data_IF_344472447314
#
_entry.id   IF_344472447314
#
_cell.length_a   1.000
_cell.length_b   1.000
_cell.length_c   1.000
_cell.angle_alpha   90.00
_cell.angle_beta   90.00
_cell.angle_gamma   90.00
#
_symmetry.space_group_name_H-M   'P 1'
#
loop_
_entity.id
_entity.type
_entity.pdbx_description
1 polymer ?
#
# COMPACT_ATOMS: atom_id res chain seq x y z
N UNK A 1 101.02 7.75 12.60
CA UNK A 1 99.69 6.85 11.18
C UNK A 1 98.35 6.44 12.63
N UNK A 2 97.74 7.25 12.71
CA UNK A 2 96.50 6.63 13.12
C UNK A 2 95.06 6.77 12.45
N UNK A 3 94.35 5.25 11.96
CA UNK A 3 93.49 5.67 11.21
C UNK A 3 92.05 6.05 12.05
N UNK A 4 91.17 7.03 11.58
CA UNK A 4 90.06 7.26 12.23
C UNK A 4 88.76 6.66 11.61
N UNK A 5 87.45 5.69 12.48
CA UNK A 5 87.26 4.83 12.54
C UNK A 5 85.55 6.14 12.41
N UNK A 6 84.78 5.94 11.32
CA UNK A 6 83.57 6.67 11.57
C UNK A 6 82.68 5.54 11.61
N UNK A 7 81.83 6.05 12.78
CA UNK A 7 80.65 4.88 12.52
C UNK A 7 79.63 5.66 11.87
N UNK A 8 78.69 4.96 11.63
CA UNK A 8 77.59 5.09 10.72
C UNK A 8 76.45 5.08 11.83
N UNK A 9 75.60 5.54 11.61
CA UNK A 9 74.54 5.57 13.22
C UNK A 9 73.21 5.51 12.18
N UNK A 10 72.64 4.56 12.19
CA UNK A 10 71.32 4.65 11.53
C UNK A 10 70.07 4.82 12.41
N UNK A 11 69.56 5.79 12.13
CA UNK A 11 68.62 6.29 12.54
C UNK A 11 67.11 5.35 11.53
N UNK A 12 66.88 4.63 12.75
CA UNK A 12 65.95 3.75 12.48
C UNK A 12 64.37 4.97 12.54
N UNK A 13 63.95 5.07 11.54
CA UNK A 13 62.23 5.65 11.71
C UNK A 13 61.19 4.90 11.75
N UNK A 14 60.19 4.87 13.09
CA UNK A 14 60.00 3.82 13.78
C UNK A 14 57.77 5.20 12.91
N UNK A 15 58.06 4.44 11.64
CA UNK A 15 56.19 4.32 10.86
C UNK A 15 55.07 4.19 11.90
N UNK A 16 54.83 5.02 12.50
CA UNK A 16 53.39 5.11 13.37
C UNK A 16 52.56 5.03 11.85
N UNK A 17 52.09 3.92 11.49
CA UNK A 17 50.96 3.88 10.72
C UNK A 17 49.81 4.28 11.32
N UNK A 18 49.37 5.49 11.63
CA UNK A 18 47.84 6.06 11.80
C UNK A 18 46.51 5.38 10.42
N UNK A 19 46.18 4.27 11.27
CA UNK A 19 45.11 3.40 10.60
C UNK A 19 43.95 4.47 10.61
N UNK A 20 43.71 5.11 9.58
CA UNK A 20 42.82 6.35 9.33
C UNK A 20 41.43 4.67 9.59
N UNK A 21 40.64 4.62 10.13
CA UNK A 21 39.77 4.46 9.92
C UNK A 21 38.36 4.72 9.19
N UNK A 22 38.29 4.33 8.01
CA UNK A 22 37.18 4.82 7.47
C UNK A 22 35.98 4.55 8.15
N UNK A 23 35.30 5.80 8.72
CA UNK A 23 34.36 5.95 9.51
C UNK A 23 33.21 5.58 8.17
N UNK A 24 32.65 4.43 8.39
CA UNK A 24 31.90 3.80 7.71
C UNK A 24 30.39 4.68 8.13
N UNK A 25 30.00 5.19 6.67
CA UNK A 25 28.94 6.34 7.03
C UNK A 25 27.39 5.61 7.21
N UNK A 26 26.62 6.71 8.34
CA UNK A 26 25.64 5.95 9.01
C UNK A 26 24.86 5.30 7.84
N UNK A 27 24.18 4.51 8.28
CA UNK A 27 23.45 3.67 7.45
C UNK A 27 21.97 4.65 7.39
N UNK A 28 21.44 4.80 5.71
CA UNK A 28 20.39 5.83 5.55
C UNK A 28 18.62 5.03 5.35
N UNK A 29 18.06 5.45 6.04
CA UNK A 29 16.82 4.64 6.51
C UNK A 29 15.89 6.08 5.59
N UNK A 30 15.01 5.16 4.37
CA UNK A 30 14.41 5.98 3.71
C UNK A 30 12.96 5.39 4.37
N UNK A 31 12.08 6.76 5.25
CA UNK A 31 10.78 6.99 5.84
C UNK A 31 9.90 6.99 5.29
N UNK A 32 9.34 6.41 4.85
CA UNK A 32 7.56 7.10 4.12
C UNK A 32 6.36 6.80 5.53
N UNK A 33 5.81 8.11 5.41
CA UNK A 33 4.90 8.09 6.22
C UNK A 33 3.85 8.78 5.28
N UNK A 34 2.42 8.05 5.85
CA UNK A 34 0.84 8.47 5.09
C UNK A 34 0.12 8.58 6.03
N UNK A 35 -0.72 9.69 5.87
CA UNK A 35 -1.99 9.70 6.61
C UNK A 35 -2.94 9.90 6.59
N UNK A 36 -4.00 9.66 7.17
CA UNK A 36 -5.80 9.59 6.54
C UNK A 36 -5.79 10.98 6.52
N UNK A 37 -6.32 11.66 5.40
CA UNK A 37 -6.67 13.27 4.93
C UNK A 37 -7.62 13.60 5.84
N UNK A 38 -7.16 14.59 6.66
CA UNK A 38 -7.72 15.29 7.84
C UNK A 38 -7.82 16.47 7.47
N UNK A 39 -8.88 18.03 7.45
CA UNK A 39 -8.17 18.84 6.99
C UNK A 39 -7.56 19.84 7.82
N UNK A 40 -7.79 19.59 9.09
CA UNK A 40 -6.92 19.79 10.64
C UNK A 40 -5.43 19.84 10.31
N UNK A 41 -5.10 18.92 9.49
CA UNK A 41 -3.82 18.44 9.71
C UNK A 41 -2.69 19.35 8.25
N UNK A 42 -1.95 20.14 8.72
CA UNK A 42 -1.49 20.94 7.82
C UNK A 42 -0.04 20.37 8.11
N UNK A 43 0.67 21.12 6.68
CA UNK A 43 2.43 20.48 6.54
C UNK A 43 3.24 20.86 7.66
N UNK A 44 3.44 21.82 8.71
CA UNK A 44 4.48 21.97 9.92
C UNK A 44 4.04 21.53 11.07
N UNK A 45 2.34 20.78 11.15
CA UNK A 45 1.88 20.41 12.05
C UNK A 45 2.56 18.96 11.53
N UNK A 46 2.34 18.70 10.40
CA UNK A 46 2.82 17.10 10.19
C UNK A 46 4.30 16.94 10.28
N UNK A 47 5.44 17.67 10.08
CA UNK A 47 6.57 17.94 9.70
C UNK A 47 7.67 17.70 11.82
N UNK A 48 6.76 18.73 12.43
CA UNK A 48 6.65 18.49 14.17
C UNK A 48 6.57 17.28 14.40
N UNK A 49 5.23 16.62 14.41
CA UNK A 49 4.70 15.22 14.64
C UNK A 49 5.60 13.98 14.15
N UNK A 50 5.94 13.88 12.62
CA UNK A 50 6.45 13.09 12.15
C UNK A 50 7.97 12.91 12.11
N UNK A 51 8.54 14.30 12.25
CA UNK A 51 9.93 14.43 12.33
C UNK A 51 10.39 14.37 13.75
N UNK A 52 9.41 14.43 15.02
CA UNK A 52 10.00 13.83 16.17
C UNK A 52 10.47 12.73 15.98
N UNK A 53 9.23 11.62 15.35
CA UNK A 53 9.81 10.23 15.24
C UNK A 53 10.41 10.28 14.37
N UNK A 54 10.94 10.50 13.33
CA UNK A 54 12.05 10.17 12.98
C UNK A 54 13.07 10.52 13.35
N UNK A 55 13.74 11.62 13.92
CA UNK A 55 14.49 11.73 14.93
C UNK A 55 14.92 10.29 15.54
N UNK A 56 13.89 10.33 16.89
CA UNK A 56 13.52 9.33 17.98
C UNK A 56 14.59 8.03 16.87
N UNK A 57 13.75 7.41 15.93
CA UNK A 57 14.17 6.13 14.95
C UNK A 57 14.97 6.33 14.49
N UNK A 58 15.64 7.42 14.32
CA UNK A 58 17.02 7.66 13.78
C UNK A 58 17.89 7.12 14.57
N UNK A 59 17.64 7.96 16.13
CA UNK A 59 18.75 8.04 17.07
C UNK A 59 18.89 6.72 17.46
N UNK A 60 17.67 5.89 17.41
CA UNK A 60 17.20 4.87 18.32
C UNK A 60 17.78 3.60 17.57
N UNK A 61 18.17 3.49 16.38
CA UNK A 61 18.61 2.81 14.90
C UNK A 61 20.04 2.89 14.57
N UNK A 62 20.48 3.72 15.00
CA UNK A 62 21.98 4.48 14.97
C UNK A 62 21.73 4.41 13.12
N UNK A 63 20.66 5.41 12.31
CA UNK A 63 20.75 5.65 11.01
C UNK A 63 20.14 6.71 11.06
N UNK A 64 20.89 7.65 9.48
CA UNK A 64 20.23 8.88 9.67
C UNK A 64 18.75 8.67 8.43
N UNK A 65 18.04 9.36 9.05
CA UNK A 65 16.50 9.15 8.58
C UNK A 65 16.16 9.87 7.23
N UNK A 66 15.88 9.97 6.27
CA UNK A 66 15.17 10.56 5.28
C UNK A 66 13.90 10.63 4.84
N UNK A 67 13.00 11.16 6.00
CA UNK A 67 11.31 10.94 5.92
C UNK A 67 10.97 11.51 4.27
N UNK A 68 9.85 10.82 4.13
CA UNK A 68 8.93 11.36 3.07
C UNK A 68 7.62 11.38 3.46
N UNK A 69 6.90 12.64 3.31
CA UNK A 69 5.52 12.66 3.15
C UNK A 69 4.81 12.65 2.26
N UNK A 70 3.70 12.05 2.22
CA UNK A 70 2.86 11.11 1.06
C UNK A 70 1.58 11.62 1.81
N UNK A 71 0.86 12.58 0.84
CA UNK A 71 -0.61 12.88 1.09
C UNK A 71 -1.37 12.07 0.71
N UNK A 72 -1.42 11.35 -0.51
CA UNK A 72 -2.04 11.35 -1.34
C UNK A 72 -1.58 9.27 -1.69
N UNK A 73 -2.43 8.82 -0.59
CA UNK A 73 -2.61 7.18 0.37
C UNK A 73 -2.61 6.72 -1.39
N UNK A 74 -3.24 6.31 -2.65
CA UNK A 74 -2.63 5.70 -4.19
C UNK A 74 -1.13 6.28 -4.61
N UNK A 75 -0.53 7.21 -4.32
CA UNK A 75 0.76 7.50 -4.88
C UNK A 75 2.03 6.60 -3.61
N UNK A 76 1.33 6.15 -2.47
CA UNK A 76 2.38 5.97 -1.35
C UNK A 76 1.87 4.76 -1.61
N UNK A 77 0.92 3.83 -1.56
CA UNK A 77 0.40 2.26 -2.03
C UNK A 77 1.86 1.98 -3.25
N UNK A 78 1.35 2.76 -4.34
CA UNK A 78 2.45 2.36 -5.22
C UNK A 78 3.64 2.58 -5.11
N UNK A 79 4.44 3.46 -4.38
CA UNK A 79 5.64 3.78 -3.78
C UNK A 79 6.00 2.32 -2.71
N UNK A 80 4.99 1.88 -1.76
CA UNK A 80 5.43 0.50 -1.15
C UNK A 80 5.08 -0.31 -1.66
N UNK A 81 4.64 -0.71 -2.86
CA UNK A 81 4.54 -2.01 -3.59
C UNK A 81 5.89 -2.12 -4.88
N UNK A 82 6.59 -0.81 -4.87
CA UNK A 82 7.85 -1.06 -5.64
C UNK A 82 9.11 -1.09 -4.74
N UNK A 83 8.62 -1.07 -3.53
CA UNK A 83 9.38 -1.15 -2.16
C UNK A 83 10.71 -0.09 -1.77
N UNK A 84 10.19 1.43 -2.20
CA UNK A 84 10.50 2.48 -2.42
C UNK A 84 10.80 2.95 -1.05
N UNK A 85 10.29 2.72 -0.07
CA UNK A 85 10.82 2.88 1.04
C UNK A 85 11.24 1.96 2.48
N UNK A 86 11.75 1.67 2.98
CA UNK A 86 12.89 1.07 4.30
C UNK A 86 11.89 1.22 5.36
N UNK A 87 11.30 1.86 5.74
CA UNK A 87 10.60 1.87 6.65
C UNK A 87 9.39 3.04 6.29
N UNK A 88 8.09 2.29 6.28
CA UNK A 88 6.70 2.50 6.06
C UNK A 88 5.77 2.87 7.49
N UNK A 89 5.39 3.87 7.79
CA UNK A 89 4.32 4.23 8.94
C UNK A 89 3.14 4.79 8.28
N UNK A 90 1.84 4.01 8.92
CA UNK A 90 1.27 4.35 7.40
C UNK A 90 -0.39 3.64 8.31
N UNK A 91 -1.69 4.17 7.51
CA UNK A 91 -2.98 3.86 8.19
C UNK A 91 -3.01 1.81 7.81
N UNK A 92 -3.63 1.36 8.58
CA UNK A 92 -3.95 -0.50 8.50
C UNK A 92 -3.86 -0.86 6.93
N UNK A 93 -4.42 -0.28 5.67
CA UNK A 93 -4.39 -1.02 5.01
C UNK A 93 -3.03 -0.50 3.95
N UNK A 94 -2.58 0.35 4.10
CA UNK A 94 -1.19 0.79 3.49
C UNK A 94 -0.56 -0.13 4.11
N UNK A 95 -0.08 -0.43 5.33
CA UNK A 95 0.28 -1.55 6.31
C UNK A 95 0.37 -2.71 5.92
N UNK A 96 -1.55 -3.46 5.91
CA UNK A 96 -1.62 -4.50 4.82
C UNK A 96 -1.19 -4.90 3.14
N UNK A 97 -1.36 -3.37 2.99
CA UNK A 97 -0.91 -3.69 1.25
C UNK A 97 1.04 -3.86 1.97
N UNK A 98 1.61 -3.29 2.62
CA UNK A 98 3.23 -3.13 2.24
C UNK A 98 3.74 -4.45 2.88
N UNK A 99 3.02 -5.60 3.89
CA UNK A 99 3.24 -6.96 4.01
C UNK A 99 2.91 -7.94 2.93
N UNK A 100 2.25 -7.35 1.85
CA UNK A 100 1.95 -7.97 0.47
C UNK A 100 3.41 -8.08 -0.41
N UNK A 101 4.12 -7.22 -0.23
CA UNK A 101 5.13 -6.94 -0.88
C UNK A 101 6.10 -6.73 -0.72
N UNK A 102 6.13 -7.57 0.63
CA UNK A 102 7.65 -8.32 1.18
C UNK A 102 8.21 -7.24 2.36
N UNK A 103 7.44 -6.49 3.05
CA UNK A 103 7.55 -5.86 4.38
C UNK A 103 7.39 -6.45 5.70
N UNK A 104 8.37 -6.72 6.31
CA UNK A 104 7.51 -7.18 8.10
C UNK A 104 7.04 -6.70 8.76
N UNK A 105 6.06 -6.94 9.71
CA UNK A 105 5.10 -5.95 10.22
C UNK A 105 6.40 -5.42 11.64
N UNK A 106 6.10 -4.52 12.15
CA UNK A 106 6.96 -4.16 13.19
C UNK A 106 6.17 -3.74 14.36
N UNK A 107 5.44 -2.41 14.55
CA UNK A 107 4.61 -2.33 15.63
C UNK A 107 3.46 -1.28 15.24
N UNK A 108 2.66 -1.27 16.10
CA UNK A 108 1.34 -0.34 15.50
C UNK A 108 0.47 0.61 17.00
N UNK A 109 -0.14 1.18 16.97
CA UNK A 109 -0.31 2.16 18.14
C UNK A 109 -1.87 1.26 18.36
N UNK A 110 -1.97 1.28 20.02
CA UNK A 110 -2.88 0.30 20.44
C UNK A 110 -4.65 1.58 20.19
N UNK A 111 -5.21 0.50 20.33
CA UNK A 111 -6.51 0.93 19.23
C UNK A 111 -7.14 0.16 18.03
N UNK A 112 -8.31 0.20 17.70
CA UNK A 112 -8.98 0.60 16.72
C UNK A 112 -9.67 1.50 15.98
N UNK A 113 -9.50 0.94 14.54
CA UNK A 113 -10.47 2.31 13.64
C UNK A 113 -12.07 1.61 12.59
N UNK A 114 -12.59 2.04 12.82
CA UNK A 114 -13.67 2.01 12.25
C UNK A 114 -14.31 3.27 11.23
N UNK A 115 -15.19 2.68 10.28
CA UNK A 115 -15.62 3.40 9.17
C UNK A 115 -16.90 3.93 9.92
N UNK A 116 -18.32 4.77 9.33
CA UNK A 116 -19.34 4.33 10.14
C UNK A 116 -20.27 5.00 8.94
N UNK A 117 -21.39 4.47 8.57
CA UNK A 117 -22.40 4.75 7.70
C UNK A 117 -23.10 5.86 8.71
N UNK A 118 -23.32 7.61 8.44
CA UNK A 118 -24.14 8.00 9.42
C UNK A 118 -25.25 8.91 8.34
N UNK A 119 -26.38 9.47 8.73
CA UNK A 119 -27.38 9.85 8.01
C UNK A 119 -28.04 11.51 9.15
N UNK A 120 -28.40 12.24 8.54
CA UNK A 120 -29.83 13.34 9.35
C UNK A 120 -30.46 12.97 9.68
N UNK A 121 -31.66 13.21 10.75
CA UNK A 121 -32.33 13.20 11.29
C UNK A 121 -33.46 13.02 10.43
N UNK A 122 -33.37 14.51 9.28
CA UNK A 122 -34.42 14.68 8.45
C UNK A 122 -34.42 13.55 6.95
N UNK A 123 -33.32 12.33 6.76
CA UNK A 123 -33.36 11.98 5.70
C UNK A 123 -34.54 10.74 5.85
N UNK A 124 -34.83 10.40 6.75
CA UNK A 124 -35.99 9.47 7.15
C UNK A 124 -35.37 7.88 6.74
N UNK A 125 -33.96 8.43 6.71
CA UNK A 125 -33.44 6.63 6.61
C UNK A 125 -32.77 5.74 7.88
N UNK A 126 -33.17 4.53 8.53
CA UNK A 126 -33.36 4.35 9.45
C UNK A 126 -32.19 2.95 9.55
N UNK A 127 -32.01 2.35 8.47
CA UNK A 127 -30.80 1.34 8.27
C UNK A 127 -30.11 1.42 6.68
N UNK A 128 -29.08 0.58 6.76
CA UNK A 128 -27.89 0.71 5.83
C UNK A 128 -28.58 0.32 4.63
N UNK A 129 -29.90 -1.10 5.06
CA UNK A 129 -30.77 -1.56 3.76
C UNK A 129 -31.41 -0.53 3.36
N UNK A 130 -31.99 0.47 3.66
CA UNK A 130 -32.86 1.30 3.26
C UNK A 130 -32.14 2.49 2.49
N UNK A 131 -30.94 2.44 2.70
CA UNK A 131 -29.68 3.37 1.49
C UNK A 131 -30.17 3.54 0.50
N UNK A 132 -30.57 1.93 -0.52
CA UNK A 132 -30.75 2.09 -1.61
C UNK A 132 -31.20 3.46 -2.45
N UNK A 133 -30.58 3.74 -3.53
CA UNK A 133 -31.78 5.05 -3.97
C UNK A 133 -30.99 6.28 -3.91
N UNK A 134 -30.07 6.32 -2.81
CA UNK A 134 -30.16 7.70 -2.06
C UNK A 134 -28.63 8.46 -2.40
N UNK A 135 -28.68 9.54 -2.13
CA UNK A 135 -26.82 9.82 -2.29
C UNK A 135 -25.91 9.85 -1.38
N UNK A 136 -24.77 9.35 -1.60
CA UNK A 136 -23.51 8.69 -0.91
C UNK A 136 -22.37 9.88 -1.11
N UNK A 137 -21.94 10.45 0.04
CA UNK A 137 -20.71 11.48 0.54
C UNK A 137 -19.54 10.13 0.73
N UNK A 138 -18.72 10.28 0.35
CA UNK A 138 -17.43 9.69 1.08
C UNK A 138 -16.55 10.10 1.04
N UNK A 139 -15.60 10.05 2.03
CA UNK A 139 -14.08 10.54 2.29
C UNK A 139 -13.50 10.13 1.04
N UNK A 140 -11.73 10.84 0.68
CA UNK A 140 -11.24 10.15 -0.39
C UNK A 140 -10.88 8.49 -0.83
N UNK A 141 -10.96 8.48 -2.02
CA UNK A 141 -11.60 6.94 -2.12
C UNK A 141 -10.00 5.93 -1.71
N UNK A 142 -9.19 6.50 -1.71
CA UNK A 142 -7.99 5.26 -1.05
C UNK A 142 -7.70 5.66 0.66
N UNK A 143 -8.67 6.16 1.27
CA UNK A 143 -9.02 6.44 2.58
C UNK A 143 -9.31 5.10 3.41
N UNK A 144 -8.79 4.74 4.06
CA UNK A 144 -8.98 3.50 5.24
C UNK A 144 -10.49 2.93 5.59
N UNK A 145 -11.58 4.69 5.96
CA UNK A 145 -12.79 4.66 5.98
C UNK A 145 -13.43 4.21 4.74
N UNK A 146 -12.80 4.47 3.55
CA UNK A 146 -13.82 4.19 2.09
C UNK A 146 -13.80 3.23 1.75
N UNK A 147 -12.51 2.35 2.03
CA UNK A 147 -11.94 0.73 1.97
C UNK A 147 -12.81 0.20 3.07
N UNK A 148 -13.22 0.38 4.25
CA UNK A 148 -13.80 -0.47 5.22
C UNK A 148 -15.22 -0.12 4.79
N UNK A 149 -15.93 0.86 4.10
CA UNK A 149 -17.41 0.75 3.88
C UNK A 149 -17.24 -0.14 2.48
N UNK A 150 -16.63 0.00 1.90
CA UNK A 150 -16.85 -0.46 0.36
C UNK A 150 -16.70 -2.41 0.87
N UNK A 151 -15.71 -2.83 2.05
CA UNK A 151 -15.61 -3.63 2.42
C UNK A 151 -17.34 -4.29 3.23
N UNK A 152 -17.65 -3.36 3.90
CA UNK A 152 -19.06 -3.79 4.30
C UNK A 152 -20.12 -3.88 2.99
N UNK A 153 -19.94 -3.13 2.49
CA UNK A 153 -21.21 -3.63 0.91
C UNK A 153 -20.76 -4.42 0.43
N UNK A 154 -19.87 -4.89 0.26
CA UNK A 154 -18.95 -6.20 -0.63
C UNK A 154 -19.77 -7.34 0.57
N UNK A 155 -19.28 -7.01 1.31
CA UNK A 155 -20.09 -8.86 2.39
C UNK A 155 -21.36 -8.51 2.39
N UNK A 156 -22.37 -7.62 2.02
CA UNK A 156 -23.44 -7.69 1.49
C UNK A 156 -23.86 -8.55 0.66
N UNK A 157 -23.18 -8.23 -0.10
CA UNK A 157 -23.54 -8.81 -1.61
C UNK A 157 -23.73 -7.33 -2.47
N UNK A 158 -23.25 -6.26 -2.37
CA UNK A 158 -24.46 -5.07 -2.77
C UNK A 158 -22.81 -4.10 -3.51
N UNK A 159 -22.82 -3.97 -4.77
CA UNK A 159 -21.97 -3.09 -4.99
C UNK A 159 -22.75 -1.30 -5.12
N UNK A 160 -21.71 -0.39 -4.54
CA UNK A 160 -21.97 0.72 -4.18
C UNK A 160 -22.64 1.51 -5.20
N UNK A 161 -22.42 1.37 -6.47
CA UNK A 161 -22.87 2.54 -7.52
C UNK A 161 -24.29 1.56 -7.89
N UNK A 162 -24.76 0.25 -7.67
CA UNK A 162 -26.10 -0.07 -7.85
C UNK A 162 -26.91 0.32 -6.44
N UNK A 163 -26.20 0.17 -5.46
CA UNK A 163 -27.11 0.70 -4.34
C UNK A 163 -27.23 2.23 -4.48
N UNK A 164 -26.79 3.02 -4.55
CA UNK A 164 -26.65 3.99 -4.50
C UNK A 164 -27.13 5.24 -5.57
N UNK A 165 -27.70 5.72 -5.99
CA UNK A 165 -28.25 6.92 -6.84
C UNK A 165 -26.98 7.67 -7.34
N UNK A 166 -26.35 8.18 -6.50
CA UNK A 166 -24.73 8.91 -6.84
C UNK A 166 -24.51 8.75 -5.73
N UNK A 167 -22.48 8.96 -5.88
CA UNK A 167 -21.66 8.71 -5.02
C UNK A 167 -20.80 9.98 -5.38
N UNK A 168 -20.72 10.77 -4.07
CA UNK A 168 -19.52 11.99 -4.85
C UNK A 168 -18.40 11.59 -3.39
N UNK A 169 -17.42 11.77 -3.89
CA UNK A 169 -15.91 11.53 -3.29
C UNK A 169 -15.37 13.12 -2.89
N UNK A 170 -15.06 13.47 -1.47
CA UNK A 170 -14.73 14.60 -0.89
C UNK A 170 -13.69 13.94 -0.59
N UNK A 171 -12.64 15.73 -0.26
CA UNK A 171 -11.52 15.38 -0.20
C UNK A 171 -10.78 15.05 1.41
N UNK A 172 -12.14 15.31 2.42
CA UNK A 172 -11.62 15.29 3.82
C UNK A 172 -13.02 14.34 4.64
N UNK A 173 -13.32 13.62 5.10
CA UNK A 173 -13.80 13.00 6.31
C UNK A 173 -14.96 14.27 6.75
N UNK A 174 -14.69 15.23 6.92
CA UNK A 174 -15.30 16.49 7.51
C UNK A 174 -16.45 16.74 6.16
N UNK A 175 -15.33 16.82 4.80
CA UNK A 175 -16.54 17.74 4.10
C UNK A 175 -17.20 16.49 3.64
N UNK A 176 -17.42 15.31 4.06
CA UNK A 176 -18.26 14.44 3.43
C UNK A 176 -19.72 14.70 4.96
N UNK A 177 -19.16 14.79 5.98
CA UNK A 177 -19.84 14.98 7.06
C UNK A 177 -20.87 16.15 6.75
N UNK A 178 -20.10 17.47 6.23
CA UNK A 178 -20.78 18.65 5.88
C UNK A 178 -21.25 18.33 5.18
N UNK A 179 -21.54 17.40 4.11
CA UNK A 179 -22.34 17.45 2.61
C UNK A 179 -23.57 16.66 3.01
N UNK A 180 -23.97 16.35 4.46
CA UNK A 180 -24.96 16.05 5.25
C UNK A 180 -25.87 16.81 5.36
N UNK A 181 -24.92 18.07 6.24
CA UNK A 181 -25.76 19.45 6.72
C UNK A 181 -26.27 20.17 6.03
N UNK A 182 -25.77 20.11 4.61
CA UNK A 182 -25.86 21.25 3.42
C UNK A 182 -26.82 20.17 2.20
N UNK A 183 -27.33 19.10 2.71
CA UNK A 183 -28.49 18.53 2.20
C UNK A 183 -27.99 17.91 0.61
N UNK A 184 -26.59 18.15 0.63
CA UNK A 184 -25.84 17.48 -0.91
C UNK A 184 -26.07 16.06 -0.63
N UNK A 185 -25.62 15.35 0.64
CA UNK A 185 -25.74 14.21 0.89
C UNK A 185 -26.80 13.55 1.75
N UNK A 186 -27.09 12.01 1.21
CA UNK A 186 -28.39 11.57 2.14
C UNK A 186 -27.87 10.78 3.46
N UNK A 187 -26.55 10.09 3.07
CA UNK A 187 -25.68 9.20 3.95
C UNK A 187 -24.11 9.34 3.61
N UNK A 188 -23.10 9.99 4.26
CA UNK A 188 -22.15 9.80 4.49
C UNK A 188 -21.49 8.98 5.22
N UNK A 189 -19.81 8.82 4.67
CA UNK A 189 -19.00 7.89 5.73
C UNK A 189 -18.19 8.48 6.11
N UNK A 190 -17.65 8.19 7.58
CA UNK A 190 -16.65 8.98 8.23
C UNK A 190 -15.81 8.01 8.77
N UNK A 191 -14.92 8.31 9.60
CA UNK A 191 -14.00 7.63 10.66
C UNK A 191 -15.17 7.91 11.71
N UNK A 192 -14.76 6.32 12.28
CA UNK A 192 -16.13 6.66 14.20
C UNK A 192 -16.32 8.01 14.63
N UNK A 193 -14.91 8.18 14.65
CA UNK A 193 -14.55 9.55 16.53
C UNK A 193 -14.90 10.80 15.32
N UNK A 194 -14.92 11.32 14.49
CA UNK A 194 -15.35 12.50 13.34
C UNK A 194 -16.92 12.18 13.49
N UNK A 195 -17.51 11.27 12.71
CA UNK A 195 -18.88 10.83 13.08
C UNK A 195 -19.20 10.73 14.27
N UNK A 196 -19.17 10.59 15.52
CA UNK A 196 -19.77 10.62 16.78
C UNK A 196 -19.24 12.01 17.32
N UNK A 197 -18.23 12.91 16.88
CA UNK A 197 -17.52 14.63 16.82
C UNK A 197 -19.01 15.14 16.03
N UNK A 198 -19.53 15.07 15.02
CA UNK A 198 -20.02 15.54 14.52
C UNK A 198 -21.68 15.19 14.60
N UNK A 199 -22.22 13.77 15.11
CA UNK A 199 -23.46 13.55 16.00
C UNK A 199 -23.96 14.67 17.84
N UNK A 200 -22.27 14.42 18.20
CA UNK A 200 -22.82 15.39 19.21
C UNK A 200 -23.19 17.04 18.97
N UNK A 201 -22.88 17.70 17.52
CA UNK A 201 -23.73 18.81 17.39
C UNK A 201 -24.96 18.86 16.36
N UNK A 202 -24.82 17.53 15.47
CA UNK A 202 -26.18 17.60 14.92
C UNK A 202 -26.68 16.22 15.10
N UNK A 203 -28.37 16.97 14.87
CA UNK A 203 -29.27 15.50 14.39
C UNK A 203 -29.20 14.53 13.62
N UNK A 204 -28.62 13.25 14.24
CA UNK A 204 -28.28 12.09 12.97
C UNK A 204 -28.42 10.70 13.62
N UNK A 205 -27.81 9.89 13.13
CA UNK A 205 -27.58 8.47 13.70
C UNK A 205 -26.60 7.47 12.64
N UNK A 206 -26.14 6.68 13.12
CA UNK A 206 -25.34 5.86 12.91
C UNK A 206 -26.43 4.43 11.97
N UNK A 207 -25.90 4.48 10.87
CA UNK A 207 -27.25 3.56 10.46
C UNK A 207 -26.38 2.36 10.13
N UNK A 208 -24.63 2.06 10.21
CA UNK A 208 -24.15 1.01 10.43
C UNK A 208 -22.77 1.20 10.85
N UNK A 209 -22.11 0.14 11.60
CA UNK A 209 -20.37 0.38 11.84
C UNK A 209 -19.43 -1.01 10.63
N UNK A 210 -18.75 -0.68 10.60
CA UNK A 210 -17.67 -1.39 9.51
C UNK A 210 -16.87 -2.15 11.07
N UNK A 211 -16.77 -3.51 9.85
CA UNK A 211 -15.57 -4.13 10.89
C UNK A 211 -14.46 -3.00 11.71
N UNK A 212 -13.70 -3.58 12.28
CA UNK A 212 -12.53 -2.70 13.02
C UNK A 212 -11.26 -3.33 12.13
N UNK A 213 -10.21 -2.16 12.03
CA UNK A 213 -8.88 -2.07 11.51
C UNK A 213 -8.32 -1.93 12.54
N UNK A 214 -6.69 -2.09 12.68
CA UNK A 214 -5.90 -1.50 13.17
C UNK A 214 -5.42 -0.01 13.07
N UNK A 215 -5.23 0.62 14.49
CA UNK A 215 -4.38 1.72 14.39
C UNK A 215 -3.44 1.92 13.17
N UNK A 216 -2.93 3.33 13.21
CA UNK A 216 -1.42 3.19 12.11
C UNK A 216 -0.50 2.21 12.86
N UNK A 217 0.40 1.97 11.78
CA UNK A 217 1.06 0.96 12.10
C UNK A 217 2.32 1.68 11.59
N UNK A 218 3.78 0.14 11.84
CA UNK A 218 4.66 0.53 11.39
C UNK A 218 4.90 -0.97 10.46
N UNK A 219 6.03 -0.70 9.22
CA UNK A 219 6.16 -2.27 8.85
C UNK A 219 7.90 -1.71 8.26
N UNK A 220 8.90 -2.63 8.10
CA UNK A 220 9.79 -2.31 7.74
C UNK A 220 10.33 -3.34 6.33
N UNK A 221 11.01 -3.13 5.39
CA UNK A 221 11.25 -4.09 4.46
C UNK A 221 12.00 -5.12 4.43
N UNK A 222 12.08 -6.15 4.27
CA UNK A 222 12.35 -7.51 4.56
C UNK A 222 13.73 -7.57 4.51
N UNK A 223 13.90 -6.95 3.12
CA UNK A 223 15.23 -7.14 2.80
C UNK A 223 16.42 -6.35 3.88
N UNK A 224 16.61 -5.55 4.50
CA UNK A 224 17.14 -4.25 5.16
C UNK A 224 18.41 -5.25 6.01
N UNK A 225 19.30 -4.79 6.15
CA UNK A 225 20.58 -5.61 7.31
C UNK A 225 19.69 -6.44 8.28
N UNK A 226 20.33 -7.19 8.45
CA UNK A 226 19.83 -7.82 10.19
C UNK A 226 19.92 -7.11 11.03
N UNK A 227 21.10 -6.51 11.53
CA UNK A 227 21.07 -5.72 12.83
C UNK A 227 20.65 -4.51 12.50
N UNK A 228 20.22 -3.44 11.29
CA UNK A 228 19.62 -2.76 11.28
C UNK A 228 18.25 -2.86 11.76
N UNK A 229 17.44 -3.84 10.82
CA UNK A 229 16.16 -4.42 11.40
C UNK A 229 15.64 -4.42 12.95
N UNK A 230 16.93 -5.20 13.51
CA UNK A 230 16.52 -5.50 15.14
C UNK A 230 17.13 -4.40 16.22
N UNK A 231 17.78 -3.15 15.16
CA UNK A 231 17.66 -2.22 15.91
C UNK A 231 16.48 -1.17 15.92
N UNK A 232 16.06 -0.95 14.59
CA UNK A 232 14.50 -0.71 14.51
C UNK A 232 13.56 -1.17 15.33
N UNK A 233 13.59 -2.93 14.95
CA UNK A 233 12.38 -3.25 15.89
C UNK A 233 12.65 -2.91 17.44
N UNK A 234 13.60 -2.86 17.75
CA UNK A 234 13.84 -2.54 19.55
C UNK A 234 13.66 -1.27 19.68
N UNK A 235 13.87 -0.08 18.66
CA UNK A 235 13.26 1.50 19.06
C UNK A 235 11.67 1.39 19.31
N UNK A 236 10.93 0.77 18.98
CA UNK A 236 9.73 0.50 18.72
C UNK A 236 9.08 -0.45 19.76
N UNK A 237 9.75 -1.90 20.09
CA UNK A 237 9.32 -2.70 21.01
C UNK A 237 10.23 -2.53 22.78
N UNK A 238 11.11 -1.70 22.83
CA UNK A 238 12.02 -1.57 23.81
C UNK A 238 12.07 0.11 23.70
N UNK A 239 11.32 0.89 24.18
CA UNK A 239 11.52 2.45 23.68
C UNK A 239 12.66 2.75 24.96
N UNK A 240 13.16 3.33 24.33
CA UNK A 240 14.23 3.99 25.57
C UNK A 240 13.55 5.69 26.05
N UNK A 241 14.61 5.99 26.72
CA UNK A 241 14.57 7.65 27.69
C UNK A 241 13.68 8.39 26.54
N UNK A 242 14.41 8.73 25.42
CA UNK A 242 14.21 9.60 24.39
C UNK A 242 12.48 9.32 23.50
N UNK A 243 12.17 8.43 23.81
CA UNK A 243 10.81 7.89 23.42
C UNK A 243 9.76 8.92 23.54
N UNK A 244 9.97 9.74 25.11
CA UNK A 244 9.25 10.35 25.42
C UNK A 244 8.49 11.70 24.81
N UNK A 245 9.60 12.32 23.75
CA UNK A 245 9.47 12.64 23.08
C UNK A 245 8.42 12.94 21.58
N UNK A 246 8.12 11.77 22.03
CA UNK A 246 7.07 11.45 20.86
C UNK A 246 5.96 11.24 21.12
N UNK A 247 5.40 11.60 22.77
CA UNK A 247 4.24 11.62 23.24
C UNK A 247 3.67 12.94 23.53
N UNK A 248 4.58 14.19 23.06
CA UNK A 248 4.63 15.53 23.23
C UNK A 248 3.80 16.07 21.99
N UNK A 249 3.81 14.95 20.79
CA UNK A 249 3.36 15.20 19.46
C UNK A 249 2.48 14.53 18.92
N UNK A 250 1.76 13.54 20.26
CA UNK A 250 0.66 12.74 19.94
C UNK A 250 0.87 11.02 19.85
N UNK A 251 2.14 10.77 19.33
CA UNK A 251 2.50 9.37 18.53
C UNK A 251 3.61 9.02 20.02
N UNK A 252 2.59 8.75 20.79
CA UNK A 252 3.91 7.70 22.31
C UNK A 252 3.85 7.00 21.10
N UNK A 253 5.51 6.22 21.00
CA UNK A 253 5.98 4.90 20.58
C UNK A 253 5.71 3.92 22.10
N UNK A 254 6.17 4.20 23.26
CA UNK A 254 5.93 3.86 24.07
C UNK A 254 4.53 2.96 24.57
N UNK A 255 3.45 3.83 24.03
CA UNK A 255 2.32 2.25 24.08
C UNK A 255 2.17 1.55 22.98
N UNK A 256 3.07 1.87 21.74
CA UNK A 256 2.73 0.54 20.90
C UNK A 256 3.21 -0.26 21.15
N UNK A 257 2.34 -1.52 20.48
CA UNK A 257 2.60 -3.26 20.59
C UNK A 257 2.70 -3.89 19.34
N UNK A 258 3.28 -5.09 19.16
CA UNK A 258 3.47 -5.46 17.72
C UNK A 258 2.84 -5.88 17.21
N UNK A 259 2.97 -5.71 15.80
CA UNK A 259 1.37 -5.99 15.07
C UNK A 259 1.59 -8.02 15.00
N UNK A 260 0.22 -8.50 15.15
CA UNK A 260 -0.10 -9.86 14.84
C UNK A 260 -0.50 -9.26 13.18
N UNK A 261 -0.05 -10.57 12.48
CA UNK A 261 -0.34 -10.53 11.26
C UNK A 261 -1.52 -10.83 10.96
N UNK A 262 -2.01 -11.84 12.20
CA UNK A 262 -3.68 -12.20 11.50
C UNK A 262 -4.85 -10.65 11.62
N UNK A 263 -4.14 -9.82 12.43
CA UNK A 263 -5.05 -8.27 12.63
C UNK A 263 -4.96 -7.32 11.57
N UNK A 264 -3.90 -8.12 10.35
CA UNK A 264 -4.26 -7.09 9.05
C UNK A 264 -4.47 -7.81 7.67
N UNK A 265 -4.88 -9.16 8.27
CA UNK A 265 -5.78 -10.11 7.09
C UNK A 265 -6.75 -9.47 6.56
N UNK A 266 -7.88 -9.18 7.29
CA UNK A 266 -8.97 -8.38 6.96
C UNK A 266 -8.85 -7.15 6.00
N UNK A 267 -8.01 -6.03 6.38
CA UNK A 267 -7.34 -4.62 6.09
C UNK A 267 -6.66 -4.77 4.78
N UNK A 268 -5.58 -5.87 4.69
CA UNK A 268 -5.22 -6.69 3.14
C UNK A 268 -5.73 -7.06 2.25
N UNK A 269 -7.10 -7.15 2.64
CA UNK A 269 -8.16 -7.63 1.60
C UNK A 269 -9.00 -6.53 0.90
N UNK A 270 -8.73 -5.54 2.35
CA UNK A 270 -9.76 -4.25 1.54
C UNK A 270 -9.16 -3.43 0.27
N UNK A 271 -9.93 -2.55 -0.19
CA UNK A 271 -9.38 -2.06 -1.29
C UNK A 271 -10.01 -1.72 -2.56
N UNK A 272 -9.28 -1.36 -3.31
CA UNK A 272 -10.46 -1.42 -5.30
C UNK A 272 -10.13 -2.86 -5.39
N UNK A 273 -10.90 -4.12 -5.12
CA UNK A 273 -10.58 -5.42 -5.26
C UNK A 273 -11.64 -5.66 -6.72
N UNK A 274 -10.93 -5.69 -7.81
CA UNK A 274 -11.63 -6.08 -8.53
C UNK A 274 -12.73 -7.64 -8.37
N UNK A 275 -14.00 -7.61 -8.71
CA UNK A 275 -14.80 -8.26 -8.84
C UNK A 275 -14.45 -10.28 -8.53
N UNK A 276 -14.63 -10.85 -7.72
CA UNK A 276 -14.83 -12.48 -7.92
C UNK A 276 -15.45 -13.20 -8.74
N UNK A 277 -16.00 -12.34 -9.73
CA UNK A 277 -16.87 -13.53 -10.91
C UNK A 277 -16.51 -11.94 -12.24
N UNK A 278 -16.10 -12.33 -13.22
CA UNK A 278 -16.12 -11.56 -14.72
C UNK A 278 -16.87 -12.48 -15.61
N UNK A 279 -18.20 -12.31 -16.22
CA UNK A 279 -18.64 -12.80 -17.12
C UNK A 279 -17.80 -13.45 -18.48
N UNK A 280 -17.69 -14.57 -18.95
CA UNK A 280 -17.30 -14.76 -20.01
C UNK A 280 -14.95 -15.07 -19.61
N UNK A 281 -14.80 -14.75 -18.50
CA UNK A 281 -13.97 -15.05 -17.61
C UNK A 281 -13.82 -16.29 -16.67
N UNK A 282 -13.00 -17.46 -16.86
CA UNK A 282 -12.76 -17.96 -16.01
C UNK A 282 -11.33 -17.54 -14.79
N UNK A 283 -11.76 -17.34 -13.92
CA UNK A 283 -10.43 -16.63 -12.70
C UNK A 283 -9.47 -18.18 -12.19
N UNK A 284 -8.48 -18.26 -12.06
CA UNK A 284 -7.63 -19.26 -12.09
C UNK A 284 -7.29 -18.93 -11.01
N UNK A 285 -6.20 -20.26 -10.16
CA UNK A 285 -5.11 -20.09 -9.25
C UNK A 285 -3.69 -20.16 -9.60
N UNK A 286 -3.12 -19.38 -9.17
CA UNK A 286 -1.23 -20.45 -9.24
C UNK A 286 -1.22 -21.39 -9.85
N UNK A 287 -1.18 -22.48 -9.20
CA UNK A 287 -1.53 -23.92 -9.34
C UNK A 287 -2.14 -23.96 -10.83
N UNK A 288 -3.04 -23.79 -11.18
CA UNK A 288 -4.14 -23.65 -12.61
C UNK A 288 -3.13 -22.89 -13.37
N UNK A 289 -3.07 -22.04 -12.89
CA UNK A 289 -1.87 -21.24 -14.44
C UNK A 289 -0.67 -21.96 -14.61
N UNK A 290 0.53 -22.10 -13.96
CA UNK A 290 1.68 -23.18 -14.13
C UNK A 290 1.12 -24.20 -14.88
N UNK A 291 -0.43 -25.43 -14.47
CA UNK A 291 -0.71 -26.40 -15.26
C UNK A 291 -0.93 -25.98 -16.66
N UNK A 292 -1.47 -24.67 -16.88
CA UNK A 292 -1.85 -24.33 -18.19
C UNK A 292 -1.19 -24.07 -19.05
N UNK A 293 0.24 -22.74 -18.60
CA UNK A 293 1.10 -22.76 -18.80
C UNK A 293 2.23 -23.64 -19.45
N UNK A 294 2.29 -25.02 -18.99
CA UNK A 294 2.76 -26.52 -18.93
C UNK A 294 2.03 -27.20 -20.24
N UNK A 295 0.86 -26.64 -20.85
CA UNK A 295 0.28 -27.20 -21.74
C UNK A 295 0.09 -26.25 -22.56
N UNK A 296 1.40 -25.26 -22.83
CA UNK A 296 1.34 -24.16 -24.15
C UNK A 296 0.42 -22.97 -23.96
N UNK A 297 -0.83 -22.79 -22.77
CA UNK A 297 -1.41 -21.34 -22.79
C UNK A 297 -0.11 -20.34 -22.55
N UNK A 298 -0.50 -19.13 -22.80
CA UNK A 298 0.27 -18.18 -22.62
C UNK A 298 -0.36 -17.51 -21.88
N UNK A 299 0.45 -16.48 -20.63
CA UNK A 299 0.22 -15.44 -19.66
C UNK A 299 0.67 -14.46 -19.90
N UNK A 300 0.11 -13.00 -20.43
CA UNK A 300 0.40 -11.72 -20.31
C UNK A 300 0.03 -11.34 -19.08
N UNK A 301 1.63 -10.35 -18.85
CA UNK A 301 1.71 -9.72 -17.71
C UNK A 301 0.88 -8.25 -18.44
N UNK A 302 0.28 -7.65 -17.51
CA UNK A 302 -0.58 -6.11 -17.87
C UNK A 302 0.07 -5.24 -17.13
N UNK A 303 1.21 -5.22 -16.36
CA UNK A 303 2.00 -4.22 -15.11
C UNK A 303 2.55 -3.36 -16.44
N UNK A 304 3.46 -2.16 -15.40
CA UNK A 304 4.68 -1.22 -16.21
C UNK A 304 5.72 -2.06 -16.50
N UNK A 305 6.20 -1.36 -17.57
CA UNK A 305 7.91 -2.36 -18.07
C UNK A 305 8.73 -2.18 -17.05
N UNK A 306 8.84 -1.34 -15.68
CA UNK A 306 9.44 -1.24 -14.86
C UNK A 306 9.54 -2.89 -14.45
N UNK A 307 8.02 -2.87 -13.83
CA UNK A 307 7.30 -3.53 -12.99
C UNK A 307 7.31 -5.38 -13.53
N UNK A 308 7.43 -5.18 -14.63
CA UNK A 308 7.67 -6.69 -15.55
C UNK A 308 9.04 -7.54 -16.15
N UNK A 309 10.22 -5.73 -15.63
CA UNK A 309 11.48 -6.04 -15.79
C UNK A 309 11.92 -6.46 -14.55
N UNK A 310 11.97 -5.65 -13.85
CA UNK A 310 11.83 -6.53 -11.86
C UNK A 310 11.86 -7.51 -11.60
N UNK A 311 10.76 -8.16 -12.00
CA UNK A 311 10.19 -9.30 -11.84
C UNK A 311 9.11 -9.79 -12.28
N UNK A 312 8.77 -11.34 -13.00
CA UNK A 312 7.91 -11.88 -13.47
C UNK A 312 7.55 -13.10 -13.50
N UNK A 313 6.59 -13.72 -13.75
CA UNK A 313 6.30 -14.98 -14.07
C UNK A 313 7.14 -15.50 -14.79
N UNK A 314 8.15 -16.64 -14.65
CA UNK A 314 8.74 -17.12 -15.96
C UNK A 314 7.83 -17.63 -16.85
N UNK A 315 8.46 -17.25 -18.35
CA UNK A 315 7.53 -17.77 -19.29
C UNK A 315 6.36 -16.71 -19.58
N UNK A 316 6.24 -15.20 -18.99
CA UNK A 316 5.14 -14.30 -18.81
C UNK A 316 5.63 -13.25 -20.08
N UNK A 317 4.68 -13.22 -21.15
CA UNK A 317 4.40 -12.57 -22.28
C UNK A 317 4.04 -10.98 -21.36
N UNK A 318 5.11 -9.65 -21.85
CA UNK A 318 4.61 -8.51 -21.33
C UNK A 318 3.66 -7.92 -22.67
N UNK A 319 2.39 -7.36 -21.90
CA UNK A 319 1.41 -7.01 -22.47
C UNK A 319 0.69 -5.75 -21.62
N UNK A 320 1.40 -4.65 -21.54
CA UNK A 320 1.10 -3.56 -21.16
C UNK A 320 -0.45 -3.28 -21.25
N UNK A 321 -1.55 -2.51 -20.48
CA UNK A 321 -1.90 -1.66 -20.14
C UNK A 321 -2.20 -0.83 -19.17
N UNK A 322 -2.40 0.23 -20.09
CA UNK A 322 -2.77 2.21 -20.35
C UNK A 322 -3.91 2.12 -19.24
N UNK A 323 -4.01 2.27 -18.07
CA UNK A 323 -4.62 2.64 -17.31
C UNK A 323 -5.16 3.90 -16.93
N UNK A 324 -6.46 4.85 -17.58
CA UNK A 324 -6.74 6.14 -17.00
C UNK A 324 -8.22 6.30 -16.99
N UNK A 325 -8.74 4.96 -17.12
CA UNK A 325 -10.29 4.41 -16.43
C UNK A 325 -10.32 4.65 -15.00
N UNK A 326 -11.48 4.62 -14.34
CA UNK A 326 -11.65 4.69 -13.00
C UNK A 326 -11.59 2.90 -12.85
N UNK A 327 -10.95 2.70 -11.72
CA UNK A 327 -10.66 1.51 -10.83
C UNK A 327 -12.50 0.85 -10.40
N UNK A 328 -13.45 0.51 -11.52
CA UNK A 328 -14.45 0.02 -10.82
C UNK A 328 -15.22 -0.84 -12.27
N UNK A 329 -16.21 -1.57 -11.90
CA UNK A 329 -16.86 -2.71 -12.99
C UNK A 329 -17.27 -2.06 -14.14
N UNK A 330 -17.51 -0.84 -13.98
CA UNK A 330 -18.41 0.54 -15.18
C UNK A 330 -17.38 1.16 -15.67
N UNK A 331 -16.12 0.68 -15.58
CA UNK A 331 -14.71 2.04 -16.40
C UNK A 331 -15.38 2.22 -17.57
N UNK A 332 -14.96 3.69 -18.13
CA UNK A 332 -15.16 3.92 -19.81
C UNK A 332 -13.68 3.05 -20.33
N UNK A 333 -14.28 2.46 -20.82
CA UNK A 333 -13.23 1.59 -22.12
C UNK A 333 -12.19 2.24 -22.95
N UNK A 334 -12.90 4.00 -23.21
CA UNK A 334 -12.28 4.62 -24.39
C UNK A 334 -10.99 5.23 -23.84
N UNK A 335 -10.88 5.27 -22.16
CA UNK A 335 -9.81 6.32 -22.09
C UNK A 335 -9.04 5.06 -21.67
N UNK A 336 -8.61 4.02 -22.35
CA UNK A 336 -8.04 2.40 -21.46
C UNK A 336 -7.09 2.42 -22.97
N UNK A 337 -5.87 1.50 -22.83
CA UNK A 337 -4.78 1.03 -24.09
C UNK A 337 -4.61 -0.13 -23.67
N UNK A 338 -4.76 -0.99 -24.89
CA UNK A 338 -4.39 -1.93 -24.65
C UNK A 338 -4.06 -2.90 -26.45
N UNK A 339 -2.77 -3.82 -26.63
CA UNK A 339 -2.99 -3.93 -27.65
C UNK A 339 -2.84 -5.33 -27.71
N UNK A 340 -4.32 -5.77 -27.72
CA UNK A 340 -4.57 -7.25 -28.29
C UNK A 340 -4.39 -7.86 -29.40
N UNK A 341 -3.91 -6.86 -30.72
CA UNK A 341 -3.89 -7.16 -31.69
C UNK A 341 -2.32 -8.10 -31.82
N UNK A 342 -1.52 -8.39 -30.92
CA UNK A 342 -0.15 -8.84 -30.57
C UNK A 342 -0.70 -10.39 -30.43
N UNK A 343 -1.86 -10.48 -29.62
CA UNK A 343 -2.10 -12.02 -29.76
C UNK A 343 -2.72 -12.38 -30.78
N UNK A 344 -1.93 -13.60 -31.34
CA UNK A 344 -2.46 -14.36 -32.84
C UNK A 344 -3.61 -14.97 -33.09
N UNK A 345 -3.81 -15.51 -31.81
CA UNK A 345 -5.17 -16.42 -32.13
C UNK A 345 -5.89 -16.34 -30.73
N UNK A 346 -7.18 -15.83 -30.82
CA UNK A 346 -8.21 -15.45 -30.27
C UNK A 346 -9.03 -16.84 -29.65
N UNK A 347 -8.70 -18.02 -30.08
CA UNK A 347 -9.21 -19.39 -29.56
C UNK A 347 -8.34 -20.03 -28.77
N UNK A 348 -6.82 -19.35 -28.39
CA UNK A 348 -6.13 -19.82 -27.77
C UNK A 348 -6.55 -19.48 -26.41
N UNK A 349 -6.25 -20.43 -25.10
CA UNK A 349 -6.21 -19.93 -24.04
C UNK A 349 -4.84 -19.12 -23.79
N UNK A 350 -5.78 -17.70 -22.97
CA UNK A 350 -5.01 -16.47 -23.10
C UNK A 350 -5.21 -16.44 -21.66
N UNK A 351 -4.01 -16.16 -20.60
CA UNK A 351 -3.94 -15.55 -19.00
C UNK A 351 -3.61 -14.17 -19.02
N UNK A 352 -4.84 -13.54 -18.68
CA UNK A 352 -3.82 -11.66 -17.53
C UNK A 352 -3.73 -11.82 -16.34
N UNK A 353 -2.60 -11.34 -16.04
CA UNK A 353 -2.44 -11.25 -14.57
C UNK A 353 -1.81 -9.74 -14.74
N UNK A 354 -1.80 -9.31 -13.36
CA UNK A 354 -1.20 -8.25 -12.66
C UNK A 354 -0.54 -8.25 -11.26
N UNK A 355 -0.24 -6.86 -10.36
CA UNK A 355 -0.40 -7.11 -9.05
C UNK A 355 -0.99 -7.66 -7.97
N UNK A 356 -2.27 -8.32 -8.62
CA UNK A 356 -2.89 -9.55 -7.28
C UNK A 356 -4.35 -8.63 -7.64
N UNK A 357 -5.31 -9.23 -6.88
CA UNK A 357 -6.71 -8.59 -6.63
C UNK A 357 -7.15 -7.07 -6.80
N UNK A 358 -6.23 -6.82 -6.36
CA UNK A 358 -5.84 -4.50 -6.31
C UNK A 358 -5.78 -4.03 -7.59
N UNK A 359 -5.37 -5.01 -8.56
CA UNK A 359 -4.64 -4.70 -10.09
C UNK A 359 -6.06 -4.82 -10.97
N UNK A 360 -6.31 -3.55 -11.49
CA UNK A 360 -7.53 -3.12 -12.52
C UNK A 360 -6.85 -3.64 -13.85
N UNK A 361 -5.66 -3.48 -14.05
CA UNK A 361 -5.45 -3.91 -15.61
C UNK A 361 -5.75 -5.28 -15.93
N UNK A 362 -5.50 -6.34 -15.40
CA UNK A 362 -5.98 -8.00 -15.87
C UNK A 362 -7.11 -8.12 -15.71
N UNK A 363 -8.15 -7.20 -14.72
CA UNK A 363 -9.70 -7.22 -14.96
C UNK A 363 -9.82 -6.73 -16.21
N UNK A 364 -9.61 -5.33 -16.47
CA UNK A 364 -9.72 -4.72 -17.45
C UNK A 364 -9.38 -5.21 -18.94
N UNK A 365 -8.19 -5.87 -18.78
CA UNK A 365 -7.69 -6.67 -19.77
C UNK A 365 -8.38 -7.98 -20.34
N UNK A 366 -8.45 -8.57 -19.60
CA UNK A 366 -9.84 -9.65 -19.35
C UNK A 366 -11.08 -9.08 -20.12
N UNK A 367 -11.90 -7.86 -19.59
CA UNK A 367 -12.57 -7.38 -20.52
C UNK A 367 -12.80 -6.90 -21.97
N UNK A 368 -11.84 -7.00 -21.78
CA UNK A 368 -11.60 -6.49 -23.54
C UNK A 368 -11.28 -7.53 -24.45
N UNK A 369 -10.68 -8.27 -24.29
CA UNK A 369 -10.08 -9.42 -24.76
C UNK A 369 -11.66 -10.01 -25.52
N UNK A 370 -12.80 -10.24 -23.96
CA UNK A 370 -14.09 -10.78 -24.47
C UNK A 370 -14.41 -9.91 -25.54
N UNK A 371 -14.31 -9.12 -24.96
CA UNK A 371 -15.27 -8.25 -26.23
C UNK A 371 -14.71 -7.90 -27.60
N UNK A 372 -13.40 -8.28 -27.72
CA UNK A 372 -12.28 -8.57 -28.38
C UNK A 372 -12.47 -9.93 -29.69
N UNK A 373 -13.65 -11.19 -29.02
CA UNK A 373 -14.08 -12.38 -29.44
C UNK A 373 -13.34 -13.55 -28.72
N UNK A 374 -12.39 -13.42 -27.92
CA UNK A 374 -11.55 -14.36 -27.49
C UNK A 374 -12.28 -15.32 -26.98
N UNK A 375 -12.00 -16.00 -27.28
CA UNK A 375 -12.99 -17.56 -26.53
C UNK A 375 -12.80 -18.48 -25.26
N UNK A 376 -11.58 -17.94 -25.13
CA UNK A 376 -10.73 -19.12 -23.83
C UNK A 376 -10.11 -18.04 -22.99
N UNK A 377 -10.83 -17.14 -22.32
CA UNK A 377 -10.53 -16.06 -21.67
C UNK A 377 -10.09 -16.35 -20.00
N UNK A 378 -8.66 -16.33 -19.63
CA UNK A 378 -8.58 -16.59 -18.21
C UNK A 378 -7.94 -15.50 -17.49
N UNK A 379 -8.11 -15.45 -16.69
CA UNK A 379 -7.93 -14.25 -15.03
C UNK A 379 -7.37 -14.81 -14.23
N UNK A 380 -5.96 -14.45 -13.83
CA UNK A 380 -5.01 -14.58 -12.52
C UNK A 380 -4.96 -13.47 -11.80
N UNK A 381 -6.31 -13.57 -11.12
CA UNK A 381 -6.88 -12.22 -10.05
C UNK A 381 -5.94 -12.25 -9.59
N UNK A 382 -5.13 -13.54 -8.28
CA UNK A 382 -4.16 -13.15 -8.02
C UNK A 382 -2.84 -12.68 -8.12
N UNK A 383 -2.19 -12.87 -9.92
CA UNK A 383 -1.09 -12.36 -9.84
C UNK A 383 0.24 -12.50 -9.51
N UNK A 384 1.30 -11.73 -9.88
CA UNK A 384 2.54 -11.92 -9.48
C UNK A 384 2.78 -12.33 -7.94
N UNK A 385 1.80 -11.52 -7.18
CA UNK A 385 1.94 -11.84 -5.60
C UNK A 385 1.57 -13.14 -4.88
N UNK A 386 0.46 -13.73 -5.76
CA UNK A 386 0.07 -14.84 -5.67
C UNK A 386 1.28 -16.06 -5.71
N UNK A 387 1.42 -15.78 -6.76
CA UNK A 387 2.34 -16.73 -7.72
C UNK A 387 3.69 -17.14 -7.01
N UNK A 388 4.40 -15.81 -6.47
CA UNK A 388 5.35 -16.27 -5.44
C UNK A 388 5.30 -16.48 -4.15
N UNK A 389 3.80 -16.16 -3.56
CA UNK A 389 3.85 -16.80 -2.22
C UNK A 389 3.56 -18.38 -2.25
N UNK A 390 3.28 -18.35 -3.46
CA UNK A 390 3.15 -19.82 -4.07
C UNK A 390 4.79 -21.02 -4.18
N UNK A 391 5.11 -20.08 -4.50
CA UNK A 391 6.73 -20.47 -4.96
C UNK A 391 7.23 -21.13 -5.75
N UNK A 392 6.42 -20.33 -6.99
CA UNK A 392 6.03 -20.90 -8.33
C UNK A 392 7.39 -19.93 -9.18
N UNK A 393 7.75 -20.65 -10.00
CA UNK A 393 9.13 -19.87 -10.26
C UNK A 393 9.41 -17.96 -11.00
N UNK A 394 10.08 -17.62 -11.00
CA UNK A 394 10.06 -15.96 -11.65
C UNK A 394 11.28 -15.93 -12.29
N UNK A 395 11.36 -15.14 -13.04
CA UNK A 395 12.37 -14.37 -13.34
C UNK A 395 12.80 -12.55 -13.69
N UNK A 396 13.44 -12.60 -13.95
CA UNK A 396 13.90 -10.89 -14.02
C UNK A 396 14.87 -10.76 -15.24
N UNK A 397 14.68 -9.45 -15.76
CA UNK A 397 15.98 -8.94 -16.98
C UNK A 397 17.00 -8.73 -15.97
N UNK A 398 18.46 -8.92 -16.70
CA UNK A 398 19.66 -8.88 -16.54
C UNK A 398 19.75 -7.57 -16.38
N UNK A 399 20.10 -6.83 -14.98
CA UNK A 399 20.60 -5.69 -14.85
C UNK A 399 21.52 -5.14 -16.19
N UNK A 400 20.78 -3.96 -16.97
CA UNK A 400 21.50 -3.23 -17.34
C UNK A 400 23.19 -3.14 -17.20
N UNK A 401 24.11 -3.85 -17.74
CA UNK A 401 25.44 -3.54 -17.25
C UNK A 401 25.73 -1.65 -17.89
N UNK A 402 25.93 -1.19 -16.64
CA UNK A 402 26.01 0.23 -16.29
C UNK A 402 27.48 -0.09 -17.57
N UNK A 403 27.40 1.10 -18.50
CA UNK A 403 28.29 1.49 -19.57
C UNK A 403 29.51 1.95 -18.73
N UNK A 404 30.57 1.69 -18.69
CA UNK A 404 31.96 2.04 -18.33
C UNK A 404 31.62 3.67 -18.75
N UNK A 405 31.95 4.92 -17.77
CA UNK A 405 31.68 5.94 -17.68
C UNK A 405 33.32 6.76 -18.29
#
# INVERSE_FOLDING_TARGET
MRLINTGSMVIGAIAAGFAIGSAAADPQLKVGVSVEPREEMNTVEFMDRFGTLARYVGTASGAEVRLTFGRDLTRELARTRSRGYDLMIGPAHVIGSAMRYGYEPVARFPGEEHAVFVTSATSGVTSLAEARGKRLALPPADSLATYLARGELNAMGVQAKSMFKEIRLYRYHEAALLALELGAADIAVAEQRLAEQWLARNKGRILHVSKSAPMTGVAMLSTLDKGLKERVRAAFMVPGAKAAGTAEVGLDVRTMKPIAVKEYEYVSTLGYFTPRLLDGVKIVSAEEVAAMMGKGAVLYDTRSEEEYRGGRIKGAQWLPYAEKSAKEVGFDESKDKIDLARIADRNAPVIFACNGAECWKSYKSSVAAVKAGFTQVYWFRGGYPEWIAKGHPAESAPEKAALPR
#
